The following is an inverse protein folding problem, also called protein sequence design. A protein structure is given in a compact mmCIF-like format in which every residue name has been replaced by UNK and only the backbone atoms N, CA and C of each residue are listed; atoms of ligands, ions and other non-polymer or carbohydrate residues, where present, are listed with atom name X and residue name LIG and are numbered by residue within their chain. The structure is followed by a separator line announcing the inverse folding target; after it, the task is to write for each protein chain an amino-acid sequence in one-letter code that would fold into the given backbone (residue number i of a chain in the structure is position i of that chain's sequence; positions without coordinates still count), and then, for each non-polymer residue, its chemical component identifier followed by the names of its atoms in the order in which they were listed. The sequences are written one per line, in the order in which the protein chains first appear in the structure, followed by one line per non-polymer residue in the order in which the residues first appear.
data_IF_081609597416
#
_entry.id   IF_081609597416
#
_cell.length_a   1.000
_cell.length_b   1.000
_cell.length_c   1.000
_cell.angle_alpha   90.00
_cell.angle_beta   90.00
_cell.angle_gamma   90.00
#
_symmetry.space_group_name_H-M   'P 1'
#
loop_
_entity.id
_entity.type
_entity.pdbx_description
1 polymer ?
#
# COMPACT_ATOMS: atom_id res chain seq x y z
N UNK A 1 6.41 20.72 -11.56
CA UNK A 1 7.04 19.82 -10.76
C UNK A 1 8.11 20.08 -9.60
N UNK A 2 8.00 19.61 -8.38
CA UNK A 2 8.63 20.23 -7.52
C UNK A 2 10.02 19.61 -8.34
N UNK A 3 11.43 20.61 -7.30
CA UNK A 3 12.61 20.16 -7.33
C UNK A 3 12.98 18.64 -6.88
N UNK A 4 11.91 18.03 -5.90
CA UNK A 4 12.15 16.65 -5.71
C UNK A 4 11.49 15.54 -6.44
N UNK A 5 10.47 16.33 -7.09
CA UNK A 5 9.64 14.90 -8.11
C UNK A 5 10.54 14.88 -9.61
N UNK A 6 11.24 15.98 -9.67
CA UNK A 6 12.41 15.96 -10.58
C UNK A 6 13.81 15.06 -10.53
N UNK A 7 13.65 15.14 -9.08
CA UNK A 7 15.13 14.90 -8.89
C UNK A 7 14.94 12.83 -8.35
N UNK A 8 13.40 12.87 -8.26
CA UNK A 8 13.62 11.38 -8.26
C UNK A 8 13.59 10.95 -9.66
N UNK A 9 12.64 11.31 -10.48
CA UNK A 9 12.32 10.76 -12.02
C UNK A 9 13.62 10.93 -12.25
N UNK A 10 14.42 11.91 -12.53
CA UNK A 10 15.91 12.04 -13.43
C UNK A 10 16.71 11.16 -12.55
N UNK A 11 16.77 11.08 -11.51
CA UNK A 11 18.10 10.31 -10.99
C UNK A 11 17.99 8.91 -10.33
N UNK A 12 16.56 8.74 -10.11
CA UNK A 12 16.14 7.33 -9.56
C UNK A 12 15.05 6.89 -10.70
N UNK A 13 14.66 7.10 -11.96
CA UNK A 13 13.55 6.90 -12.83
C UNK A 13 12.09 6.25 -11.99
N UNK A 14 11.42 7.09 -10.79
CA UNK A 14 11.00 7.15 -10.13
C UNK A 14 9.90 8.01 -10.01
N UNK A 15 8.48 7.81 -10.74
CA UNK A 15 7.46 9.01 -10.56
C UNK A 15 6.19 8.69 -9.47
N UNK A 16 5.68 9.96 -8.77
CA UNK A 16 4.78 9.72 -8.02
C UNK A 16 3.45 8.78 -8.98
N UNK A 17 2.72 8.62 -8.21
CA UNK A 17 1.86 7.64 -8.08
C UNK A 17 0.40 9.20 -8.53
N UNK A 18 0.16 9.31 -9.59
CA UNK A 18 -0.45 10.55 -9.88
C UNK A 18 -2.05 9.84 -10.00
N UNK A 19 -2.38 8.25 -10.38
CA UNK A 19 -3.42 7.97 -9.81
C UNK A 19 -4.00 8.07 -8.73
N UNK A 20 -3.12 8.40 -7.51
CA UNK A 20 -3.94 8.11 -6.32
C UNK A 20 -4.20 9.57 -5.52
N UNK A 21 -4.35 10.43 -6.35
CA UNK A 21 -4.94 12.31 -5.86
C UNK A 21 -5.93 11.82 -5.43
N UNK A 22 -6.81 11.10 -5.53
CA UNK A 22 -8.07 11.40 -4.80
C UNK A 22 -8.32 10.77 -3.84
N UNK A 23 -6.98 10.15 -2.94
CA UNK A 23 -7.42 9.75 -1.86
C UNK A 23 -6.49 10.42 -0.71
N UNK A 24 -5.26 11.31 -1.62
CA UNK A 24 -4.58 12.25 -0.59
C UNK A 24 -4.94 13.78 -0.49
N UNK A 25 -5.02 13.95 0.70
CA UNK A 25 -5.78 15.46 1.18
C UNK A 25 -4.79 15.94 1.79
N UNK A 26 -4.53 17.98 1.61
CA UNK A 26 -3.68 18.15 2.29
C UNK A 26 -3.65 18.49 3.62
N UNK A 27 -4.91 18.05 4.75
CA UNK A 27 -5.50 17.70 5.96
C UNK A 27 -4.84 16.13 6.57
N UNK A 28 -4.27 15.55 6.36
CA UNK A 28 -3.40 14.24 6.26
C UNK A 28 -2.55 14.17 7.17
N UNK A 29 -2.91 13.85 8.41
CA UNK A 29 -1.01 14.24 9.12
C UNK A 29 -0.23 13.34 9.48
N UNK A 30 -0.99 11.65 9.24
CA UNK A 30 0.00 10.96 8.98
C UNK A 30 -1.02 9.63 7.64
N UNK A 31 0.07 8.66 6.68
CA UNK A 31 0.37 8.09 5.96
C UNK A 31 0.78 6.54 6.22
N UNK A 32 0.37 5.57 6.41
CA UNK A 32 1.21 4.65 6.25
C UNK A 32 0.96 3.79 5.05
N UNK A 33 1.97 3.61 4.57
CA UNK A 33 2.20 3.19 2.87
C UNK A 33 2.97 1.57 2.88
N UNK A 34 2.65 0.94 2.82
CA UNK A 34 2.81 -0.59 3.44
C UNK A 34 2.28 -1.48 1.83
N UNK A 35 3.59 -1.82 1.32
CA UNK A 35 4.16 -2.00 0.25
C UNK A 35 4.34 -0.94 -1.13
N UNK A 36 5.81 0.13 -0.01
CA UNK A 36 5.89 1.21 -0.63
C UNK A 36 6.73 1.25 -2.04
N UNK A 37 7.26 0.08 -2.21
CA UNK A 37 8.34 -0.39 -3.31
C UNK A 37 9.22 0.36 -3.63
N UNK A 38 9.77 1.22 -4.68
CA UNK A 38 10.80 2.40 -4.49
C UNK A 38 9.98 3.85 -4.16
N UNK A 39 9.00 3.84 -3.72
CA UNK A 39 8.07 4.98 -3.02
C UNK A 39 7.16 6.11 -3.93
N UNK A 40 6.71 5.08 -5.02
CA UNK A 40 5.96 6.21 -5.57
C UNK A 40 4.92 6.54 -4.99
N UNK A 41 3.82 6.24 -4.57
CA UNK A 41 2.68 6.30 -3.46
C UNK A 41 3.35 7.40 -2.71
N UNK A 42 4.34 7.40 -1.57
CA UNK A 42 4.96 8.20 -1.22
C UNK A 42 5.49 9.63 -1.70
N UNK A 43 5.68 9.48 -3.08
CA UNK A 43 6.29 11.06 -3.99
C UNK A 43 4.75 11.33 -3.70
N UNK A 44 3.56 10.45 -4.26
CA UNK A 44 2.50 10.90 -4.63
C UNK A 44 2.01 12.10 -3.09
N UNK A 45 1.81 11.41 -1.66
CA UNK A 45 1.77 12.27 -0.68
C UNK A 45 2.46 13.54 -0.11
N UNK A 46 4.26 13.27 -0.49
CA UNK A 46 4.81 14.39 -0.87
C UNK A 46 4.07 15.39 -1.52
N UNK A 47 3.08 15.37 -2.63
CA UNK A 47 2.57 16.41 -3.38
C UNK A 47 1.66 16.74 -2.93
N UNK A 48 0.63 15.87 -2.02
CA UNK A 48 -1.02 16.29 -2.27
C UNK A 48 -1.28 16.17 -0.74
N UNK A 49 -0.87 15.68 0.34
CA UNK A 49 -0.42 15.70 1.66
C UNK A 49 0.97 16.26 2.22
N UNK A 50 1.43 17.13 1.77
CA UNK A 50 2.42 17.45 1.97
C UNK A 50 2.96 17.99 3.82
N UNK A 51 2.08 17.94 4.10
CA UNK A 51 2.17 17.81 5.54
C UNK A 51 2.50 16.92 6.56
N UNK A 52 2.02 15.70 6.09
CA UNK A 52 2.01 14.14 6.05
C UNK A 52 3.04 13.78 6.50
N UNK A 53 3.24 13.14 7.90
CA UNK A 53 4.31 11.91 8.22
C UNK A 53 4.25 10.89 7.38
N UNK A 54 4.81 10.43 6.77
CA UNK A 54 5.28 8.97 6.27
C UNK A 54 5.59 7.89 6.86
N UNK A 55 4.90 6.42 7.08
CA UNK A 55 5.64 5.21 7.72
C UNK A 55 5.65 4.51 6.45
N UNK A 56 6.39 4.36 5.50
CA UNK A 56 6.84 3.26 3.97
C UNK A 56 7.08 2.13 4.67
N UNK A 57 6.46 0.79 4.45
CA UNK A 57 7.21 -0.37 4.46
C UNK A 57 7.25 -1.13 3.38
N UNK A 58 8.26 -1.60 2.97
CA UNK A 58 8.88 -2.20 2.03
C UNK A 58 9.55 -3.69 1.88
N UNK A 59 9.45 -4.88 2.00
CA UNK A 59 10.41 -5.60 1.84
C UNK A 59 11.82 -5.97 1.67
N UNK A 60 11.52 -6.17 0.41
CA UNK A 60 12.51 -6.30 -0.60
C UNK A 60 13.91 -5.30 -0.89
N UNK A 61 15.17 -5.71 -0.84
CA UNK A 61 16.12 -5.24 -0.76
C UNK A 61 16.39 -4.00 -1.72
N UNK A 62 15.93 -4.34 -2.92
CA UNK A 62 16.01 -3.41 -3.86
C UNK A 62 15.42 -2.09 -3.70
N UNK A 63 13.80 -2.39 -4.26
CA UNK A 63 13.26 -1.13 -3.72
C UNK A 63 13.55 -0.06 -2.66
N UNK A 64 13.48 -1.03 -1.21
CA UNK A 64 13.52 -0.31 -0.28
C UNK A 64 15.35 0.53 -0.65
N UNK A 65 16.04 -0.02 -1.32
CA UNK A 65 17.38 0.95 -1.34
C UNK A 65 17.10 2.28 -2.26
N UNK A 66 16.30 1.79 -3.04
CA UNK A 66 16.13 3.19 -3.95
C UNK A 66 15.03 4.21 -3.30
N UNK A 67 13.93 3.53 -2.40
CA UNK A 67 13.43 4.16 -1.91
C UNK A 67 13.97 5.05 -0.60
N UNK A 68 15.17 4.78 -0.11
CA UNK A 68 16.30 5.28 0.62
C UNK A 68 17.04 6.67 0.29
N UNK A 69 17.35 6.51 -1.16
CA UNK A 69 17.93 7.62 -2.16
C UNK A 69 16.98 8.46 -2.38
N UNK A 70 15.78 8.07 -2.81
CA UNK A 70 14.73 9.24 -2.99
C UNK A 70 14.37 9.80 -2.35
N UNK A 71 14.22 9.44 -0.64
CA UNK A 71 13.69 10.40 0.54
C UNK A 71 15.06 10.56 1.32
N UNK A 72 16.31 10.88 0.59
CA UNK A 72 17.69 10.96 1.67
C UNK A 72 17.26 12.60 2.11
N UNK A 73 17.35 12.94 3.37
CA UNK A 73 16.93 13.82 3.76
C UNK A 73 15.29 14.13 4.12
N UNK A 74 14.47 13.58 3.91
CA UNK A 74 13.09 13.94 4.48
C UNK A 74 12.69 13.27 5.97
N UNK A 75 12.95 14.01 6.70
CA UNK A 75 13.00 13.58 8.26
C UNK A 75 11.47 13.48 8.41
N UNK A 76 10.09 13.53 7.36
CA UNK A 76 9.09 13.16 7.50
C UNK A 76 8.63 11.72 6.66
N UNK A 77 9.72 11.30 6.49
CA UNK A 77 9.55 9.88 5.19
C UNK A 77 10.36 8.70 6.17
N UNK A 78 9.97 7.82 6.63
CA UNK A 78 10.61 7.00 7.35
C UNK A 78 10.11 5.42 6.97
N UNK A 79 11.36 4.78 6.60
CA UNK A 79 11.04 3.82 5.77
C UNK A 79 11.20 2.43 6.90
N UNK A 80 10.46 1.31 7.15
CA UNK A 80 11.02 0.25 7.35
C UNK A 80 11.13 -0.84 6.36
N UNK A 81 12.12 -1.71 6.74
CA UNK A 81 12.47 -2.60 5.16
C UNK A 81 11.85 -4.07 6.19
N UNK A 82 10.85 -4.58 5.56
CA UNK A 82 9.67 -5.32 6.38
C UNK A 82 8.32 -5.49 5.61
N UNK A 83 7.68 -6.63 6.05
CA UNK A 83 6.76 -6.94 5.17
C UNK A 83 5.27 -6.86 6.25
N UNK A 84 4.32 -6.24 6.48
CA UNK A 84 3.58 -5.90 7.30
C UNK A 84 2.63 -7.71 7.45
N UNK A 85 2.33 -8.28 8.56
CA UNK A 85 1.40 -9.56 8.48
C UNK A 85 0.35 -9.64 9.78
N UNK A 86 0.34 -10.51 9.72
CA UNK A 86 -0.34 -10.88 11.61
C UNK A 86 0.21 -11.44 12.57
N UNK A 87 1.92 -12.15 11.95
CA UNK A 87 2.43 -12.48 13.23
C UNK A 87 3.60 -11.90 13.04
N UNK A 88 4.61 -11.72 13.98
CA UNK A 88 6.49 -11.73 13.52
C UNK A 88 7.12 -12.48 13.50
N UNK A 89 8.28 -12.52 12.87
CA UNK A 89 8.64 -13.46 12.00
C UNK A 89 9.95 -13.70 11.25
N UNK A 90 10.47 -14.17 10.05
CA UNK A 90 10.81 -14.29 8.91
C UNK A 90 9.68 -15.31 7.65
N UNK A 91 9.58 -14.63 6.37
CA UNK A 91 9.33 -15.66 5.44
C UNK A 91 9.68 -15.14 4.09
N UNK A 92 9.63 -15.96 3.12
CA UNK A 92 10.01 -16.04 1.60
C UNK A 92 9.05 -15.13 1.00
N UNK A 93 9.18 -14.01 0.30
CA UNK A 93 8.62 -13.43 -0.71
C UNK A 93 8.91 -14.10 -2.14
N UNK A 94 7.87 -13.84 -2.68
CA UNK A 94 8.20 -14.60 -4.12
C UNK A 94 8.63 -13.23 -5.22
N UNK A 95 9.71 -13.15 -5.50
CA UNK A 95 10.15 -11.61 -6.28
C UNK A 95 9.99 -11.71 -8.16
N UNK A 96 9.20 -11.30 -8.33
CA UNK A 96 8.56 -11.02 -9.53
C UNK A 96 10.04 -10.64 -10.70
N UNK A 97 9.53 -10.56 -11.68
CA UNK A 97 10.76 -10.19 -12.99
C UNK A 97 10.25 -8.58 -12.81
N UNK A 98 9.11 -8.22 -12.74
CA UNK A 98 8.35 -6.69 -12.49
C UNK A 98 8.46 -7.01 -11.03
N UNK A 99 9.49 -5.63 -9.98
CA UNK A 99 9.58 -5.82 -8.71
C UNK A 99 8.35 -5.46 -7.85
N UNK A 100 7.51 -4.78 -8.76
CA UNK A 100 6.00 -3.87 -7.76
C UNK A 100 5.27 -5.41 -7.87
N UNK A 101 5.31 -6.47 -8.84
CA UNK A 101 4.37 -7.25 -8.54
C UNK A 101 5.14 -8.74 -8.07
N UNK A 102 5.70 -8.46 -6.59
CA UNK A 102 6.30 -9.33 -5.61
C UNK A 102 5.44 -9.69 -4.49
N UNK A 103 5.45 -10.78 -4.68
CA UNK A 103 4.20 -10.98 -3.31
C UNK A 103 4.94 -12.38 -1.96
N UNK A 104 3.78 -12.37 -0.97
CA UNK A 104 4.37 -12.96 -0.02
C UNK A 104 3.41 -14.49 -0.14
N UNK A 105 2.63 -14.34 -1.61
CA UNK A 105 1.57 -15.45 -1.90
C UNK A 105 2.33 -15.82 -3.20
N UNK A 106 2.59 -17.30 -3.70
CA UNK A 106 2.77 -17.50 -4.78
C UNK A 106 2.37 -17.04 -6.32
N UNK A 107 2.60 -16.65 -6.80
CA UNK A 107 2.46 -15.65 -8.00
C UNK A 107 1.19 -17.10 -9.23
N UNK A 108 0.32 -16.94 -9.61
CA UNK A 108 -0.41 -17.64 -10.56
C UNK A 108 -0.31 -17.69 -11.72
N UNK A 109 -0.28 -18.50 -12.76
CA UNK A 109 -0.32 -18.79 -13.97
C UNK A 109 -1.08 -17.64 -14.63
N UNK A 110 -2.12 -17.04 -13.75
CA UNK A 110 -3.18 -16.10 -14.01
C UNK A 110 -2.59 -14.52 -14.52
N UNK A 111 -2.25 -14.64 -13.22
CA UNK A 111 -1.11 -13.22 -12.75
C UNK A 111 -0.01 -12.91 -14.47
N UNK A 112 0.58 -13.98 -14.81
CA UNK A 112 1.72 -13.51 -15.93
C UNK A 112 0.91 -13.85 -17.30
N UNK A 113 -0.27 -14.14 -17.30
CA UNK A 113 -0.96 -14.28 -18.39
C UNK A 113 -1.94 -12.72 -18.92
N UNK A 114 -2.18 -12.29 -17.24
CA UNK A 114 -3.07 -10.46 -17.61
C UNK A 114 -1.70 -9.59 -17.79
N UNK A 115 -0.63 -10.21 -17.02
CA UNK A 115 0.31 -8.92 -16.75
C UNK A 115 1.48 -9.66 -17.44
N UNK A 116 1.89 -9.94 -18.40
CA UNK A 116 2.82 -10.58 -18.88
C UNK A 116 4.35 -9.99 -18.70
N UNK A 117 5.48 -10.49 -17.98
CA UNK A 117 6.46 -10.48 -17.39
C UNK A 117 6.51 -10.20 -15.82
N UNK A 118 5.35 -10.64 -15.30
CA UNK A 118 5.30 -10.46 -13.73
C UNK A 118 5.28 -11.71 -13.13
N UNK A 119 6.14 -13.03 -13.74
CA UNK A 119 6.39 -14.06 -13.55
C UNK A 119 7.57 -14.31 -12.22
N UNK A 120 7.69 -14.84 -11.71
CA UNK A 120 8.35 -15.58 -10.61
C UNK A 120 10.02 -15.47 -11.15
N UNK A 121 10.78 -14.97 -10.46
CA UNK A 121 12.26 -14.58 -11.40
C UNK A 121 13.42 -14.97 -9.97
N UNK A 122 12.67 -14.94 -9.04
CA UNK A 122 13.24 -15.11 -7.35
C UNK A 122 12.73 -15.34 -6.26
N UNK A 123 13.39 -15.62 -5.27
CA UNK A 123 12.76 -15.50 -3.72
C UNK A 123 13.62 -14.85 -3.01
N UNK A 124 13.37 -14.06 -1.97
CA UNK A 124 14.28 -13.49 -1.46
C UNK A 124 13.46 -13.62 0.66
N UNK A 125 14.59 -13.74 1.67
CA UNK A 125 13.98 -14.22 3.55
C UNK A 125 13.85 -12.45 3.30
N UNK A 126 12.71 -12.14 4.09
CA UNK A 126 12.22 -11.21 4.66
C UNK A 126 11.75 -11.14 5.85
N UNK A 127 12.07 -9.92 7.06
CA UNK A 127 11.05 -10.02 8.04
C UNK A 127 9.96 -9.42 8.02
N UNK A 128 8.87 -10.10 8.61
CA UNK A 128 7.15 -10.23 8.61
C UNK A 128 7.14 -9.33 10.12
N UNK A 129 6.42 -8.58 10.31
CA UNK A 129 5.88 -7.81 11.48
C UNK A 129 4.60 -7.13 11.64
N UNK A 130 3.91 -7.25 13.17
CA UNK A 130 2.97 -6.37 13.18
C UNK A 130 2.82 -5.08 13.16
N UNK A 131 1.93 -3.61 12.44
CA UNK A 131 2.23 -2.53 12.54
C UNK A 131 2.50 -1.99 13.53
N UNK A 132 2.66 -2.40 15.05
CA UNK A 132 2.41 -2.02 16.03
C UNK A 132 3.94 -2.17 16.44
N UNK A 133 4.16 -3.40 15.91
CA UNK A 133 5.69 -3.53 16.08
C UNK A 133 6.93 -2.34 15.81
N UNK A 134 6.20 -1.69 15.04
CA UNK A 134 7.17 -0.34 14.06
C UNK A 134 7.10 1.04 14.52
N UNK A 135 5.74 1.36 14.82
CA UNK A 135 4.67 2.03 14.72
C UNK A 135 4.25 2.30 16.08
N UNK A 136 4.27 3.82 16.90
CA UNK A 136 3.15 3.32 18.16
C UNK A 136 2.56 3.82 17.55
N UNK A 137 0.97 3.94 18.27
CA UNK A 137 -0.62 4.60 18.73
C UNK A 137 -0.26 6.06 18.49
N UNK A 138 0.66 6.53 18.91
CA UNK A 138 1.22 8.34 19.71
C UNK A 138 1.71 8.36 18.01
N UNK A 139 2.41 8.07 17.59
CA UNK A 139 3.34 8.13 16.01
C UNK A 139 2.27 8.76 15.29
N UNK A 140 1.12 7.56 14.72
CA UNK A 140 -0.21 8.13 13.69
C UNK A 140 -1.34 9.30 14.04
N UNK A 141 -0.76 10.58 14.07
CA UNK A 141 -1.68 11.45 14.07
C UNK A 141 -2.23 11.56 13.17
N UNK A 142 -3.41 11.27 13.77
CA UNK A 142 -4.92 11.81 12.92
C UNK A 142 -4.93 13.37 12.11
N UNK A 143 -6.28 13.54 11.06
CA UNK A 143 -6.76 12.26 10.21
C UNK A 143 -5.44 11.51 9.60
N UNK A 144 -5.01 10.01 9.60
CA UNK A 144 -4.40 8.82 9.38
C UNK A 144 -5.00 8.41 7.79
N UNK A 145 -4.45 7.83 7.12
CA UNK A 145 -4.62 7.01 5.71
C UNK A 145 -3.60 5.77 5.90
N UNK A 146 -4.42 4.56 6.16
CA UNK A 146 -3.70 3.30 5.82
C UNK A 146 -3.84 2.99 4.17
N UNK A 147 -2.76 2.46 3.96
CA UNK A 147 -2.52 2.11 2.08
C UNK A 147 -1.69 1.21 2.42
N UNK A 148 -2.39 -0.09 1.39
CA UNK A 148 -1.95 -1.03 1.19
C UNK A 148 -2.06 -1.53 -0.29
N UNK A 149 -1.06 -2.33 -0.53
CA UNK A 149 -0.80 -2.21 -1.95
C UNK A 149 0.32 -4.00 -2.08
N UNK A 150 -0.22 -4.91 -1.71
CA UNK A 150 1.20 -5.87 -0.85
C UNK A 150 0.36 -7.00 -2.01
N UNK A 151 0.46 -7.24 -3.19
CA UNK A 151 0.10 -7.82 -4.39
C UNK A 151 -0.45 -9.50 -3.86
N UNK A 152 -1.94 -9.26 -3.26
CA UNK A 152 -2.60 -9.91 -2.85
C UNK A 152 -2.36 -10.44 -1.36
N UNK A 153 -1.34 -9.95 -0.48
CA UNK A 153 -1.63 -10.24 0.73
C UNK A 153 -2.57 -9.49 2.00
N UNK A 154 -3.35 -8.76 0.91
CA UNK A 154 -3.80 -7.52 1.65
C UNK A 154 -4.43 -7.67 2.83
N UNK A 155 -5.18 -9.01 2.95
CA UNK A 155 -6.17 -9.44 4.00
C UNK A 155 -5.41 -9.81 5.33
N UNK A 156 -3.99 -10.39 4.95
CA UNK A 156 -3.11 -10.82 5.63
C UNK A 156 -2.60 -9.37 6.35
N UNK A 157 -2.46 -8.61 5.77
CA UNK A 157 -1.57 -7.56 6.11
C UNK A 157 -2.17 -6.12 7.08
N UNK A 158 -3.82 -6.73 6.86
CA UNK A 158 -4.72 -5.68 7.52
C UNK A 158 -4.73 -6.41 8.84
N UNK A 159 -5.15 -7.67 8.75
CA UNK A 159 -4.38 -8.61 10.22
C UNK A 159 -3.08 -7.91 11.48
N UNK A 160 -2.30 -7.72 10.67
CA UNK A 160 -1.35 -7.44 10.52
C UNK A 160 -1.20 -5.59 11.16
N UNK A 161 -2.52 -4.77 10.63
CA UNK A 161 -2.28 -3.83 11.19
C UNK A 161 -3.83 -3.55 12.04
N UNK A 162 -4.73 -4.69 12.82
CA UNK A 162 -5.82 -4.66 13.75
C UNK A 162 -5.77 -3.39 14.83
N UNK A 163 -4.18 -3.77 15.41
CA UNK A 163 -4.19 -3.37 16.91
C UNK A 163 -4.57 -1.67 16.75
N UNK A 164 -4.10 -1.09 15.38
CA UNK A 164 -3.71 -0.01 14.93
C UNK A 164 -4.68 0.86 13.78
N UNK A 165 -5.49 -0.28 13.85
CA UNK A 165 -6.90 0.01 12.84
C UNK A 165 -7.83 1.39 13.44
N UNK A 166 -8.10 1.68 14.42
CA UNK A 166 -9.02 2.24 14.85
C UNK A 166 -8.63 3.96 14.90
N UNK A 167 -7.04 3.89 14.79
CA UNK A 167 -6.04 5.10 14.22
C UNK A 167 -6.24 5.88 12.59
N UNK A 168 -7.07 5.24 11.87
CA UNK A 168 -7.04 4.97 10.61
C UNK A 168 -8.52 6.00 10.71
N UNK A 169 -8.60 7.01 9.82
CA UNK A 169 -9.79 7.61 9.39
C UNK A 169 -10.18 6.95 7.81
N UNK A 170 -9.27 6.38 6.95
CA UNK A 170 -9.23 5.67 5.80
C UNK A 170 -8.44 4.58 5.85
N UNK A 171 -9.14 3.74 4.99
CA UNK A 171 -7.81 2.29 4.00
C UNK A 171 -8.00 2.75 2.60
N UNK A 172 -7.38 2.85 1.98
CA UNK A 172 -7.03 2.26 0.86
C UNK A 172 -6.17 1.56 0.78
N UNK A 173 -6.70 0.13 -0.48
CA UNK A 173 -5.96 -0.87 -0.33
C UNK A 173 -6.73 -1.48 -1.78
N UNK A 174 -5.78 -2.19 -2.55
CA UNK A 174 -5.73 -3.13 -3.76
C UNK A 174 -6.52 -3.80 -3.80
N UNK A 175 -7.55 -4.80 -4.35
CA UNK A 175 -8.29 -5.57 -3.94
C UNK A 175 -8.24 -6.47 -5.53
N UNK A 176 -8.53 -7.83 -5.41
CA UNK A 176 -8.66 -8.08 -6.63
C UNK A 176 -9.86 -9.11 -6.70
N UNK A 177 -10.89 -9.12 -7.88
CA UNK A 177 -11.71 -9.99 -8.25
C UNK A 177 -11.45 -11.08 -8.75
N UNK A 178 -10.42 -11.61 -9.28
CA UNK A 178 -9.60 -13.00 -9.64
C UNK A 178 -8.42 -13.29 -8.97
N UNK A 179 -8.32 -14.26 -8.61
CA UNK A 179 -6.88 -15.21 -8.08
C UNK A 179 -5.57 -14.85 -8.62
N UNK A 180 -5.19 -13.95 -8.46
CA UNK A 180 -3.48 -13.14 -8.94
C UNK A 180 -2.44 -14.02 -8.49
N UNK A 181 -2.52 -14.19 -6.98
CA UNK A 181 -1.91 -14.95 -6.21
C UNK A 181 -2.57 -16.17 -5.60
N UNK A 182 -1.47 -17.44 -5.34
CA UNK A 182 -1.96 -18.35 -4.93
C UNK A 182 -2.66 -18.41 -3.44
N UNK A 183 -4.21 -18.29 -3.01
CA UNK A 183 -4.26 -18.62 -1.28
C UNK A 183 -5.05 -17.03 -1.25
N UNK A 184 -4.87 -15.64 -2.53
CA UNK A 184 -5.32 -14.64 -2.06
C UNK A 184 -6.63 -14.00 -1.67
N UNK A 185 -6.57 -13.02 -0.62
CA UNK A 185 -8.44 -13.18 -0.47
C UNK A 185 -8.98 -11.95 -1.71
N UNK A 186 -10.14 -12.04 -1.82
CA UNK A 186 -10.62 -11.56 -3.23
C UNK A 186 -11.40 -10.48 -2.28
N UNK A 187 -11.76 -9.35 -3.00
CA UNK A 187 -12.54 -8.20 -2.95
C UNK A 187 -13.23 -8.25 -2.31
N UNK A 188 -13.92 -9.10 -2.20
CA UNK A 188 -15.83 -9.16 -1.45
C UNK A 188 -15.13 -9.71 0.17
N UNK A 189 -14.00 -10.46 0.40
CA UNK A 189 -13.43 -10.98 1.84
C UNK A 189 -13.27 -9.28 2.13
N UNK A 190 -12.35 -8.74 1.94
CA UNK A 190 -11.52 -7.43 2.33
C UNK A 190 -12.75 -6.79 2.63
N UNK A 191 -13.38 -6.25 1.74
CA UNK A 191 -14.93 -5.81 2.25
C UNK A 191 -15.81 -6.39 3.17
N UNK A 192 -16.07 -7.31 3.29
CA UNK A 192 -17.00 -8.08 4.57
C UNK A 192 -15.78 -7.75 5.75
N UNK A 193 -14.21 -7.99 5.91
CA UNK A 193 -13.72 -7.83 7.04
C UNK A 193 -13.31 -6.15 7.55
N UNK A 194 -13.11 -5.73 6.76
CA UNK A 194 -13.29 -4.12 6.90
C UNK A 194 -14.42 -3.52 7.75
N UNK A 195 -15.60 -4.41 6.97
CA UNK A 195 -16.92 -3.98 7.33
C UNK A 195 -17.28 -4.26 8.68
N UNK A 196 -17.03 -5.29 9.16
CA UNK A 196 -17.36 -5.65 10.80
C UNK A 196 -16.32 -4.91 11.55
N UNK A 197 -15.46 -3.95 11.04
CA UNK A 197 -14.26 -2.97 11.87
C UNK A 197 -14.25 -1.83 11.42
N UNK A 198 -16.10 -1.39 11.20
CA UNK A 198 -16.68 -0.64 11.08
C UNK A 198 -16.15 0.45 9.96
N UNK A 199 -15.36 -0.12 8.85
CA UNK A 199 -15.32 0.53 7.37
C UNK A 199 -16.56 0.59 6.53
N UNK A 200 -16.45 1.29 5.55
CA UNK A 200 -18.20 1.18 4.58
C UNK A 200 -16.45 1.32 3.56
N UNK A 201 -17.04 0.69 2.05
CA UNK A 201 -17.25 0.93 1.07
C UNK A 201 -17.35 2.78 0.27
N UNK A 202 -15.98 3.54 0.06
CA UNK A 202 -16.77 5.11 -0.08
C UNK A 202 -16.17 5.33 -1.37
N UNK A 203 -15.26 4.49 -2.12
CA UNK A 203 -14.78 4.22 -3.67
C UNK A 203 -14.12 3.61 -4.33
N UNK A 204 -13.96 3.46 -5.19
CA UNK A 204 -13.02 2.37 -6.08
C UNK A 204 -12.39 3.05 -7.31
N UNK A 205 -11.22 3.22 -8.24
CA UNK A 205 -10.21 3.45 -7.93
C UNK A 205 -9.43 2.93 -8.96
N UNK A 206 -8.78 3.57 -9.73
CA UNK A 206 -7.46 2.57 -11.00
C UNK A 206 -8.48 1.22 -11.45
N UNK A 207 -9.03 0.89 -11.87
CA UNK A 207 -9.64 -0.36 -12.41
C UNK A 207 -8.94 -1.20 -13.23
N UNK A 208 -8.58 -2.47 -13.47
CA UNK A 208 -8.28 -3.19 -14.18
C UNK A 208 -9.17 -3.82 -15.14
N UNK A 209 -8.98 -4.31 -15.99
CA UNK A 209 -10.10 -5.27 -16.80
C UNK A 209 -9.43 -6.65 -17.48
N UNK A 210 -9.74 -7.38 -17.96
CA UNK A 210 -9.32 -8.13 -18.85
C UNK A 210 -9.86 -7.54 -20.34
N UNK A 211 -8.98 -9.00 -21.05
CA UNK A 211 -9.80 -8.54 -22.81
C UNK A 211 -11.41 -8.93 -23.19
N UNK A 212 -12.05 -9.26 -22.00
CA UNK A 212 -12.99 -9.08 -22.27
C UNK A 212 -13.95 -8.53 -21.57
N UNK A 213 -13.25 -7.43 -21.00
CA UNK A 213 -14.12 -6.85 -20.25
C UNK A 213 -14.27 -6.66 -18.41
N UNK A 214 -14.19 -8.00 -17.86
CA UNK A 214 -14.19 -8.09 -16.48
C UNK A 214 -13.05 -7.95 -15.62
N UNK A 215 -13.63 -7.38 -14.51
CA UNK A 215 -13.04 -6.76 -13.92
C UNK A 215 -11.90 -7.60 -13.11
N UNK A 216 -10.41 -7.35 -13.00
CA UNK A 216 -9.11 -8.30 -12.66
C UNK A 216 -8.74 -7.42 -10.97
N UNK A 217 -8.57 -6.56 -11.15
CA UNK A 217 -8.36 -5.50 -9.96
C UNK A 217 -8.95 -4.17 -9.72
N UNK A 218 -8.55 -3.48 -8.64
CA UNK A 218 -8.33 -1.78 -8.72
C UNK A 218 -8.62 -1.49 -7.06
N UNK A 219 -7.78 -0.27 -6.87
CA UNK A 219 -8.04 0.22 -5.90
C UNK A 219 -9.59 0.94 -4.82
N UNK A 220 -9.55 0.40 -4.02
CA UNK A 220 -10.94 0.41 -2.71
C UNK A 220 -10.46 1.17 -1.98
N UNK A 221 -11.45 2.47 -1.62
CA UNK A 221 -10.89 3.45 -0.48
C UNK A 221 -12.03 3.02 0.42
N UNK A 222 -11.73 3.15 1.65
CA UNK A 222 -13.11 2.86 2.81
C UNK A 222 -12.71 3.92 3.90
N UNK A 223 -14.02 3.91 4.29
CA UNK A 223 -13.93 5.18 5.44
C UNK A 223 -14.80 4.72 7.02
N UNK A 224 -13.66 5.28 8.05
CA UNK A 224 -14.81 4.83 9.22
C UNK A 224 -15.79 5.72 9.34
N UNK A 225 -16.98 5.01 9.42
CA UNK A 225 -18.53 5.61 9.94
C UNK A 225 -18.16 6.76 11.00
N UNK A 226 -18.79 8.25 10.24
CA UNK A 226 -18.39 8.88 11.42
C UNK A 226 -17.07 10.05 11.10
N UNK A 227 -16.28 9.53 10.08
CA UNK A 227 -15.32 10.71 9.42
C UNK A 227 -15.72 11.97 8.68
N UNK A 228 -16.85 11.27 8.00
CA UNK A 228 -17.20 12.18 6.66
C UNK A 228 -18.17 13.47 7.77
N UNK A 229 -18.60 13.71 8.97
CA UNK A 229 -18.89 14.40 9.63
C UNK A 229 -17.91 15.99 9.72
N UNK A 230 -17.03 15.34 9.73
CA UNK A 230 -15.87 16.57 8.96
C UNK A 230 -15.97 17.35 8.77
N UNK A 231 -16.13 16.63 7.18
CA UNK A 231 -16.29 17.43 6.10
C UNK A 231 -17.03 18.54 5.82
N UNK A 232 -18.05 18.70 6.30
CA UNK A 232 -19.62 19.56 5.92
C UNK A 232 -19.29 20.76 7.11
N UNK A 233 -18.42 20.68 7.59
CA UNK A 233 -18.08 21.94 8.25
C UNK A 233 -17.05 22.87 8.04
N UNK A 234 -16.53 22.64 7.16
CA UNK A 234 -15.18 23.50 6.65
C UNK A 234 -15.32 24.31 5.57
#
# INVERSE_FOLDING_TARGET
MSAELRRALVRHRVLAGAEHRQVLRPQLATVVDIGANRGQFTLAARRWASGARVFAFEPLSGPAAVFRKVFAGDARARLFQAAIGPQAGEAVIHVSAADDSSSLLPISGLQERLFPGTGEAATEKIRVGRLGDFVSAEDIKVPALLKLDVQGFELEALRGCEDLLDRFAQVYVECSFVELYTGQALADEVIAWLRERGFRLAGVYNMSYDRNGSAVQGDFLFSRRGAEAQRKNR
#
